data_IF_170497416610
#
_entry.id   IF_170497416610
#
_cell.length_a   1.000
_cell.length_b   1.000
_cell.length_c   1.000
_cell.angle_alpha   90.00
_cell.angle_beta   90.00
_cell.angle_gamma   90.00
#
_symmetry.space_group_name_H-M   'P 1'
#
loop_
_entity.id
_entity.type
_entity.pdbx_description
1 polymer ?
#
# COMPACT_ATOMS: atom_id res chain seq x y z
N UNK A 1 81.69 -32.31 37.81
CA UNK A 1 81.55 -30.66 37.62
C UNK A 1 80.66 -30.51 35.95
N UNK A 2 79.14 -30.90 36.68
CA UNK A 2 78.34 -30.99 35.62
C UNK A 2 77.53 -29.08 35.68
N UNK A 3 77.35 -28.94 34.43
CA UNK A 3 77.00 -27.09 34.29
C UNK A 3 75.66 -27.28 33.65
N UNK A 4 74.55 -27.08 34.30
CA UNK A 4 72.98 -27.39 34.43
C UNK A 4 72.41 -26.11 34.23
N UNK A 5 72.84 -25.91 32.37
CA UNK A 5 72.21 -24.98 32.14
C UNK A 5 70.86 -24.68 32.18
N UNK A 6 70.04 -23.46 32.63
CA UNK A 6 68.96 -23.71 32.80
C UNK A 6 68.03 -22.37 31.61
N UNK A 7 67.30 -23.13 31.03
CA UNK A 7 67.06 -22.44 29.77
C UNK A 7 65.45 -21.77 30.72
N UNK A 8 65.57 -21.03 30.79
CA UNK A 8 64.27 -19.68 30.77
C UNK A 8 63.22 -19.49 29.82
N UNK A 9 62.75 -20.65 29.78
CA UNK A 9 61.30 -19.84 28.44
C UNK A 9 60.71 -19.31 29.24
N UNK A 10 60.98 -17.76 28.90
CA UNK A 10 59.99 -16.58 28.99
C UNK A 10 58.61 -17.07 28.18
N UNK A 11 57.53 -17.83 28.57
CA UNK A 11 56.46 -17.35 28.01
C UNK A 11 56.06 -15.86 27.82
N UNK A 12 55.90 -15.07 26.89
CA UNK A 12 55.52 -13.87 26.73
C UNK A 12 54.06 -14.07 26.37
N UNK A 13 53.57 -14.25 27.80
CA UNK A 13 52.16 -14.19 27.78
C UNK A 13 51.53 -12.95 26.96
N UNK A 14 51.52 -12.76 25.82
CA UNK A 14 50.68 -11.54 24.91
C UNK A 14 49.04 -11.57 25.34
N UNK A 15 48.96 -10.69 26.32
CA UNK A 15 47.55 -9.98 26.76
C UNK A 15 47.36 -9.05 25.49
N UNK A 16 46.77 -9.39 24.68
CA UNK A 16 46.09 -9.37 23.85
C UNK A 16 44.80 -8.57 24.31
N UNK A 17 44.72 -7.58 25.55
CA UNK A 17 43.53 -6.69 25.90
C UNK A 17 42.79 -6.87 24.34
N UNK A 18 42.00 -7.27 24.11
CA UNK A 18 40.52 -7.24 23.38
C UNK A 18 40.22 -6.25 23.71
N UNK A 19 40.40 -4.84 23.66
CA UNK A 19 39.48 -4.30 23.90
C UNK A 19 38.13 -4.25 23.31
N UNK A 20 36.98 -4.93 24.05
CA UNK A 20 36.08 -5.07 24.11
C UNK A 20 35.50 -4.15 23.80
N UNK A 21 35.20 -3.12 22.72
CA UNK A 21 34.88 -1.80 22.44
C UNK A 21 33.14 -2.23 23.45
N UNK A 22 33.24 -1.40 24.51
CA UNK A 22 31.76 -1.51 25.21
C UNK A 22 30.79 -0.80 24.22
N UNK A 23 29.94 -1.72 23.68
CA UNK A 23 28.40 -1.04 23.40
C UNK A 23 27.94 -0.99 24.07
N UNK A 24 27.78 0.60 24.38
CA UNK A 24 26.89 1.13 25.16
C UNK A 24 25.50 0.75 24.51
N UNK A 25 24.91 -0.15 24.85
CA UNK A 25 23.36 -0.23 24.78
C UNK A 25 22.64 0.93 25.13
N UNK A 26 22.74 1.31 24.49
CA UNK A 26 21.59 2.66 24.59
C UNK A 26 20.22 2.75 25.20
N UNK A 27 19.84 1.92 26.11
CA UNK A 27 18.44 1.74 26.56
C UNK A 27 18.02 2.57 25.76
N UNK A 28 17.05 3.17 24.61
CA UNK A 28 16.52 4.28 24.66
C UNK A 28 14.89 3.92 25.42
N UNK A 29 15.04 4.29 26.89
CA UNK A 29 13.51 4.65 27.42
C UNK A 29 12.52 5.11 27.00
N UNK A 30 11.98 4.43 26.09
CA UNK A 30 10.99 5.29 24.82
C UNK A 30 9.50 6.11 26.30
N UNK A 31 9.51 6.85 26.78
CA UNK A 31 8.46 7.14 27.32
C UNK A 31 7.30 6.95 26.38
N UNK A 32 6.00 6.36 26.41
CA UNK A 32 5.01 6.55 26.36
C UNK A 32 4.14 7.29 26.61
N UNK A 33 3.00 7.71 25.58
CA UNK A 33 2.18 7.97 26.22
C UNK A 33 0.77 7.58 25.53
N UNK A 34 -0.42 6.94 25.59
CA UNK A 34 -1.23 6.42 25.10
C UNK A 34 -0.61 5.70 24.00
N UNK A 35 0.33 4.50 24.03
CA UNK A 35 1.08 4.05 23.09
C UNK A 35 1.60 4.30 22.04
N UNK A 36 1.83 5.32 22.28
CA UNK A 36 3.04 6.54 21.25
C UNK A 36 4.02 6.74 21.29
N UNK A 37 5.34 6.65 21.09
CA UNK A 37 6.60 7.93 21.38
C UNK A 37 6.29 8.91 21.81
N UNK A 38 7.08 9.24 23.37
CA UNK A 38 6.90 11.08 23.13
C UNK A 38 6.72 11.62 22.28
N UNK A 39 8.29 11.48 21.59
CA UNK A 39 8.51 12.25 20.12
C UNK A 39 7.61 12.75 19.65
N UNK A 40 6.47 11.73 19.20
CA UNK A 40 5.64 12.14 18.34
C UNK A 40 4.39 13.37 19.09
N UNK A 41 4.06 13.55 20.35
CA UNK A 41 3.47 14.02 20.93
C UNK A 41 4.10 15.19 20.75
N UNK A 42 5.38 15.62 21.30
CA UNK A 42 6.43 16.83 21.01
C UNK A 42 6.10 17.17 19.45
N UNK A 43 6.04 16.22 18.58
CA UNK A 43 5.87 17.03 17.32
C UNK A 43 4.72 17.76 17.08
N UNK A 44 3.34 16.40 17.81
CA UNK A 44 2.13 17.15 17.28
C UNK A 44 2.11 18.65 18.23
N UNK A 45 2.24 18.85 19.38
CA UNK A 45 2.20 19.90 19.73
C UNK A 45 2.69 20.86 18.88
N UNK A 46 3.45 21.71 17.77
CA UNK A 46 4.01 22.15 17.08
C UNK A 46 3.60 22.08 16.01
N UNK A 47 2.28 21.31 15.94
CA UNK A 47 1.36 21.63 14.73
C UNK A 47 0.03 22.19 14.53
N UNK A 48 0.13 23.11 13.22
CA UNK A 48 -0.76 24.37 13.11
C UNK A 48 -2.20 24.12 12.59
N UNK A 49 -1.69 23.32 11.66
CA UNK A 49 -3.16 22.63 10.68
C UNK A 49 -3.74 23.94 10.27
N UNK A 50 -3.06 24.88 9.35
CA UNK A 50 -3.92 26.19 8.98
C UNK A 50 -4.79 25.76 7.99
N UNK A 51 -4.59 25.32 7.06
CA UNK A 51 -5.49 24.44 6.40
C UNK A 51 -6.30 23.78 6.97
N UNK A 52 -7.00 23.19 7.66
CA UNK A 52 -8.25 22.63 9.02
C UNK A 52 -9.33 24.13 8.14
N UNK A 53 -10.18 23.44 8.41
CA UNK A 53 -11.72 24.36 7.68
C UNK A 53 -12.12 25.54 9.05
N UNK A 54 -11.68 24.50 10.49
CA UNK A 54 -11.73 24.98 11.39
C UNK A 54 -10.88 26.58 11.69
N UNK A 55 -9.78 26.50 11.07
CA UNK A 55 -8.90 26.99 11.60
C UNK A 55 -8.19 28.15 10.81
N UNK A 56 -8.61 27.80 9.51
CA UNK A 56 -8.36 28.56 8.57
C UNK A 56 -8.83 29.83 8.58
N UNK A 57 -8.30 30.80 8.18
CA UNK A 57 -8.76 32.22 7.89
C UNK A 57 -9.77 32.79 6.67
N UNK A 58 -10.10 31.42 5.96
CA UNK A 58 -10.84 31.70 4.47
C UNK A 58 -12.21 30.89 5.05
N UNK A 59 -13.08 31.80 5.37
CA UNK A 59 -15.04 31.63 5.39
C UNK A 59 -15.71 31.08 4.67
N UNK A 60 -15.34 31.33 3.37
CA UNK A 60 -16.04 31.08 2.10
C UNK A 60 -15.44 29.75 1.78
N UNK A 61 -16.73 28.41 2.36
CA UNK A 61 -16.43 27.36 1.63
C UNK A 61 -15.17 27.15 0.25
N UNK A 62 -16.23 27.84 -0.49
CA UNK A 62 -15.55 27.19 -2.20
C UNK A 62 -14.40 27.60 -2.40
N UNK A 63 -13.84 29.21 -1.92
CA UNK A 63 -12.62 29.53 -1.76
C UNK A 63 -11.40 28.70 -0.66
N UNK A 64 -11.52 28.50 -0.01
CA UNK A 64 -10.97 27.64 1.01
C UNK A 64 -11.11 26.42 0.46
N UNK A 65 -12.05 25.50 -0.29
CA UNK A 65 -11.85 24.18 -0.99
C UNK A 65 -10.83 24.35 -1.61
N UNK A 66 -11.05 25.33 -2.46
CA UNK A 66 -9.43 25.30 -3.69
C UNK A 66 -8.34 25.95 -3.28
N UNK A 67 -8.36 26.41 -2.38
CA UNK A 67 -6.88 26.42 -1.73
C UNK A 67 -6.21 25.55 -0.99
N UNK A 68 -7.48 24.71 0.15
CA UNK A 68 -6.78 23.30 0.54
C UNK A 68 -6.20 22.47 -0.46
N UNK A 69 -7.35 22.12 -1.51
CA UNK A 69 -7.02 21.28 -2.47
C UNK A 69 -5.51 21.82 -3.70
N UNK A 70 -5.46 22.86 -3.46
CA UNK A 70 -4.65 23.21 -3.94
C UNK A 70 -3.11 22.95 -3.07
N UNK A 71 -3.20 23.55 -2.23
CA UNK A 71 -1.68 22.79 -1.10
C UNK A 71 -1.84 21.65 -1.10
N UNK A 72 -2.54 20.48 -0.91
CA UNK A 72 -2.78 19.27 -0.99
C UNK A 72 -1.96 18.74 -1.96
N UNK A 73 -2.30 19.28 -3.48
CA UNK A 73 -1.69 19.23 -4.68
C UNK A 73 0.25 19.15 -4.70
N UNK A 74 0.48 20.76 -4.25
CA UNK A 74 1.07 20.77 -3.98
C UNK A 74 2.38 20.21 -3.08
N UNK A 75 1.81 19.79 -2.37
CA UNK A 75 2.49 18.59 -1.66
C UNK A 75 2.80 17.11 -2.27
N UNK A 76 2.42 16.85 -3.07
CA UNK A 76 2.50 15.37 -3.96
C UNK A 76 3.07 16.25 -5.24
N UNK A 77 3.79 14.62 -5.41
CA UNK A 77 4.53 15.10 -6.74
C UNK A 77 4.11 15.33 -8.10
N UNK A 78 4.58 15.89 -8.73
CA UNK A 78 4.01 16.59 -10.16
C UNK A 78 3.13 15.43 -10.92
N UNK A 79 2.13 15.74 -11.32
CA UNK A 79 1.42 14.48 -12.30
C UNK A 79 2.53 13.86 -13.39
N UNK A 80 2.68 12.75 -14.14
CA UNK A 80 3.31 12.85 -14.76
C UNK A 80 2.71 13.14 -16.72
N UNK A 81 3.80 13.20 -16.98
CA UNK A 81 2.65 13.54 -18.75
C UNK A 81 1.57 12.68 -19.12
N UNK A 82 0.48 13.73 -19.29
CA UNK A 82 -0.41 13.20 -20.22
C UNK A 82 0.00 11.81 -20.84
N UNK A 83 -0.86 10.46 -21.12
CA UNK A 83 -0.50 9.70 -21.96
C UNK A 83 -1.95 8.99 -22.05
N UNK A 84 -1.57 8.64 -23.58
CA UNK A 84 -3.01 7.71 -24.53
C UNK A 84 -3.12 6.64 -23.54
N UNK A 85 -4.24 6.16 -23.19
CA UNK A 85 -4.26 4.93 -22.27
C UNK A 85 -3.58 3.44 -22.87
N UNK A 86 -4.07 3.48 -23.80
CA UNK A 86 -3.49 2.59 -24.99
C UNK A 86 -3.89 0.89 -24.45
N UNK A 87 -5.46 0.62 -24.37
CA UNK A 87 -6.32 -0.27 -23.78
C UNK A 87 -5.79 -1.65 -24.23
N UNK A 88 -5.25 -2.65 -23.79
CA UNK A 88 -5.05 -3.59 -24.84
C UNK A 88 -5.84 -4.91 -23.76
N UNK A 89 -6.56 -5.64 -24.27
CA UNK A 89 -7.48 -6.81 -23.56
C UNK A 89 -6.60 -8.07 -23.95
N UNK A 90 -6.18 -8.54 -22.52
CA UNK A 90 -5.32 -9.87 -22.60
C UNK A 90 -6.15 -10.94 -22.64
N UNK A 91 -7.28 -11.31 -21.40
CA UNK A 91 -8.12 -12.14 -21.55
C UNK A 91 -9.57 -11.50 -21.22
N UNK A 92 -10.66 -12.50 -21.47
CA UNK A 92 -11.90 -12.41 -21.49
C UNK A 92 -12.49 -13.35 -20.74
N UNK A 93 -13.78 -13.48 -19.83
CA UNK A 93 -14.32 -14.28 -19.19
C UNK A 93 -16.11 -13.75 -18.98
N UNK A 94 -16.84 -14.26 -20.09
CA UNK A 94 -18.26 -14.03 -19.87
C UNK A 94 -18.65 -14.62 -17.88
N UNK A 95 -19.20 -13.81 -17.86
CA UNK A 95 -20.28 -13.90 -16.41
C UNK A 95 -21.85 -13.74 -16.49
N UNK A 96 -22.16 -14.40 -15.19
CA UNK A 96 -23.40 -13.96 -14.97
C UNK A 96 -24.07 -12.27 -14.99
N UNK A 97 -24.56 -11.40 -16.01
CA UNK A 97 -25.09 -10.47 -16.71
C UNK A 97 -23.72 -9.41 -16.78
N UNK A 98 -22.49 -10.01 -16.69
CA UNK A 98 -21.40 -9.15 -17.20
C UNK A 98 -19.87 -9.54 -18.03
N UNK A 99 -19.64 -9.10 -18.77
CA UNK A 99 -18.41 -9.59 -19.38
C UNK A 99 -16.87 -8.97 -18.10
N UNK A 100 -15.93 -9.54 -18.02
CA UNK A 100 -14.97 -9.55 -17.09
C UNK A 100 -13.65 -9.47 -17.99
N UNK A 101 -13.14 -8.24 -18.14
CA UNK A 101 -11.65 -8.14 -19.08
C UNK A 101 -10.85 -8.12 -18.19
N UNK A 102 -9.47 -9.03 -18.58
CA UNK A 102 -8.38 -8.38 -18.25
C UNK A 102 -7.78 -7.55 -19.04
N UNK A 103 -7.14 -6.64 -18.48
CA UNK A 103 -6.53 -5.55 -19.43
C UNK A 103 -4.95 -4.88 -18.96
N UNK A 104 -4.63 -4.76 -19.75
CA UNK A 104 -3.53 -3.99 -19.54
C UNK A 104 -3.63 -2.66 -20.12
N UNK A 105 -3.27 -1.20 -19.50
CA UNK A 105 -3.26 0.04 -19.60
C UNK A 105 -2.09 0.76 -19.46
N UNK A 106 -1.64 2.45 -20.27
CA UNK A 106 -0.53 3.06 -19.82
C UNK A 106 -1.31 3.99 -19.12
N UNK A 107 -0.76 4.25 -17.85
CA UNK A 107 -0.74 5.72 -16.80
C UNK A 107 0.27 6.37 -16.99
N UNK A 108 1.39 6.48 -17.44
CA UNK A 108 2.24 7.05 -18.18
C UNK A 108 2.87 6.49 -19.50
N UNK A 109 3.95 7.34 -20.15
CA UNK A 109 4.72 6.49 -21.15
C UNK A 109 5.66 5.53 -20.59
N UNK A 110 6.01 5.76 -19.38
CA UNK A 110 7.08 4.41 -18.53
C UNK A 110 6.69 3.72 -17.78
N UNK A 111 5.32 3.29 -17.97
CA UNK A 111 4.54 2.62 -16.88
C UNK A 111 2.75 1.97 -17.21
N UNK A 112 2.71 1.07 -17.46
CA UNK A 112 1.15 0.47 -17.53
C UNK A 112 1.06 -0.46 -16.36
N UNK A 113 -0.45 -0.74 -15.96
CA UNK A 113 -1.41 -1.17 -15.09
C UNK A 113 -2.15 -2.34 -15.50
N UNK A 114 -2.01 -3.58 -15.26
CA UNK A 114 -2.94 -4.97 -14.92
C UNK A 114 -4.32 -4.21 -14.49
N UNK A 115 -5.56 -4.83 -14.41
CA UNK A 115 -6.45 -4.23 -14.11
C UNK A 115 -7.62 -5.17 -14.66
N UNK A 116 -8.87 -5.51 -13.67
CA UNK A 116 -10.01 -6.18 -14.33
C UNK A 116 -11.10 -4.74 -14.83
N UNK A 117 -11.47 -4.62 -15.72
CA UNK A 117 -12.94 -4.19 -16.27
C UNK A 117 -13.95 -5.00 -16.30
N UNK A 118 -14.87 -4.84 -15.69
CA UNK A 118 -16.48 -4.96 -15.71
C UNK A 118 -17.21 -4.66 -16.10
N UNK A 119 -17.91 -5.03 -17.66
CA UNK A 119 -19.21 -4.70 -18.34
C UNK A 119 -20.08 -5.19 -18.53
N UNK A 120 -21.48 -4.29 -17.48
CA UNK A 120 -22.40 -5.08 -17.93
C UNK A 120 -23.00 -5.34 -18.68
N UNK A 121 -23.67 -6.35 -19.23
CA UNK A 121 -24.53 -6.91 -20.36
C UNK A 121 -25.37 -5.21 -20.74
N UNK A 122 -25.69 -5.42 -21.66
CA UNK A 122 -27.02 -4.28 -22.35
C UNK A 122 -26.17 -3.37 -22.96
N UNK A 123 -26.61 -2.06 -23.51
CA UNK A 123 -26.67 -0.75 -23.84
C UNK A 123 -26.14 0.20 -23.01
N UNK A 124 -25.07 0.66 -22.93
CA UNK A 124 -24.23 1.55 -22.16
C UNK A 124 -25.09 2.95 -22.68
N UNK A 125 -24.65 4.19 -22.45
CA UNK A 125 -23.59 4.41 -21.46
C UNK A 125 -23.67 3.81 -19.95
N UNK A 126 -22.91 3.13 -19.35
CA UNK A 126 -22.94 2.73 -18.07
C UNK A 126 -22.05 3.63 -16.63
N UNK A 127 -22.91 4.20 -15.63
CA UNK A 127 -21.77 4.59 -14.95
C UNK A 127 -20.77 3.81 -14.44
N UNK A 128 -19.26 5.22 -14.53
CA UNK A 128 -18.48 3.79 -14.55
C UNK A 128 -17.54 4.20 -12.49
N UNK A 129 -17.14 2.91 -11.98
CA UNK A 129 -17.12 2.93 -10.50
C UNK A 129 -14.84 2.52 -10.49
N UNK A 130 -14.24 3.36 -10.06
CA UNK A 130 -13.08 3.06 -10.20
C UNK A 130 -12.70 1.93 -8.71
N UNK A 131 -12.66 1.18 -8.43
CA UNK A 131 -12.38 0.30 -7.28
C UNK A 131 -10.58 0.34 -7.36
N UNK A 132 -10.36 0.93 -6.16
CA UNK A 132 -8.58 0.72 -5.27
C UNK A 132 -8.28 -0.21 -4.47
N UNK A 133 -7.55 -1.38 -4.83
CA UNK A 133 -7.79 -2.61 -3.59
C UNK A 133 -6.39 -1.40 -2.23
N UNK A 134 -6.56 -1.95 -1.37
CA UNK A 134 -5.86 -2.26 -0.35
C UNK A 134 -4.50 -2.93 -0.34
N UNK A 135 -3.63 -2.90 0.66
CA UNK A 135 -2.37 -3.50 0.84
C UNK A 135 -3.06 -4.96 1.93
N UNK A 136 -4.03 -4.52 3.01
CA UNK A 136 -4.16 -5.53 3.92
C UNK A 136 -3.52 -6.32 5.03
N UNK A 137 -2.07 -6.04 4.59
CA UNK A 137 -0.72 -6.76 4.98
C UNK A 137 -0.85 -8.06 4.30
N UNK A 138 -1.50 -8.33 2.88
CA UNK A 138 -1.35 -9.40 2.26
C UNK A 138 -1.15 -9.13 0.76
N UNK A 139 0.24 -9.69 0.32
CA UNK A 139 1.00 -8.50 -0.76
C UNK A 139 1.00 -9.44 -2.10
N UNK A 140 0.78 -10.55 -1.77
CA UNK A 140 0.74 -11.48 -2.61
C UNK A 140 -0.22 -11.29 -3.97
N UNK A 141 -1.51 -10.78 -3.90
CA UNK A 141 -2.38 -10.19 -4.75
C UNK A 141 -2.73 -8.93 -4.59
N UNK A 142 -3.89 -8.41 -5.13
CA UNK A 142 -3.96 -6.94 -4.94
C UNK A 142 -5.09 -6.86 -5.94
N UNK A 143 -5.68 -6.26 -7.36
CA UNK A 143 -6.96 -6.43 -7.86
C UNK A 143 -7.40 -7.52 -7.75
N UNK A 144 -7.16 -8.50 -7.68
CA UNK A 144 -7.45 -10.53 -7.22
C UNK A 144 -8.39 -9.89 -5.56
N UNK A 145 -8.19 -9.20 -5.01
CA UNK A 145 -9.10 -8.74 -3.76
C UNK A 145 -10.41 -8.62 -3.95
N UNK A 146 -10.27 -7.41 -4.90
CA UNK A 146 -11.62 -6.69 -5.69
C UNK A 146 -12.73 -7.36 -6.37
N UNK A 147 -11.84 -8.42 -7.22
CA UNK A 147 -12.39 -9.33 -7.91
C UNK A 147 -12.00 -10.45 -8.49
N UNK A 148 -13.00 -11.40 -8.48
CA UNK A 148 -12.44 -12.63 -8.45
C UNK A 148 -11.72 -13.18 -9.84
N UNK A 149 -10.59 -13.37 -9.31
CA UNK A 149 -9.56 -13.65 -10.81
C UNK A 149 -9.76 -14.37 -11.76
N UNK A 150 -9.66 -14.41 -12.86
CA UNK A 150 -9.63 -15.90 -14.03
C UNK A 150 -8.38 -15.59 -14.75
N UNK A 151 -8.45 -16.36 -15.37
CA UNK A 151 -6.89 -16.83 -15.82
C UNK A 151 -5.45 -16.46 -15.59
N UNK A 152 -5.36 -17.18 -14.45
CA UNK A 152 -4.72 -16.98 -13.63
C UNK A 152 -3.96 -18.84 -12.66
N UNK A 153 -2.75 -18.68 -12.27
CA UNK A 153 -2.43 -19.59 -11.38
C UNK A 153 -3.56 -20.00 -10.40
N UNK A 154 -3.53 -21.54 -10.16
CA UNK A 154 -4.73 -22.13 -9.52
C UNK A 154 -4.18 -21.37 -7.94
N UNK A 155 -2.72 -21.02 -7.46
CA UNK A 155 -2.46 -20.89 -6.46
C UNK A 155 -2.85 -19.32 -6.24
N UNK A 156 -2.84 -18.49 -6.99
CA UNK A 156 -3.68 -17.26 -7.21
C UNK A 156 -4.80 -17.43 -6.39
N UNK A 157 -5.98 -18.15 -7.49
CA UNK A 157 -7.21 -18.26 -7.29
C UNK A 157 -7.66 -18.55 -5.59
N UNK A 158 -6.68 -19.89 -5.44
CA UNK A 158 -6.40 -20.02 -3.70
C UNK A 158 -6.06 -19.01 -3.14
N UNK A 159 -5.76 -18.47 -2.97
CA UNK A 159 -5.17 -17.49 -2.29
C UNK A 159 -6.23 -16.14 -2.17
N UNK A 160 -7.11 -15.76 -3.28
CA UNK A 160 -8.03 -15.21 -3.73
C UNK A 160 -9.48 -15.20 -2.76
N UNK A 161 -9.57 -16.63 -3.30
CA UNK A 161 -10.67 -16.94 -2.52
C UNK A 161 -10.54 -17.18 -1.03
N UNK A 162 -9.37 -17.40 -0.20
CA UNK A 162 -9.38 -17.23 0.76
C UNK A 162 -8.93 -15.86 1.71
N UNK A 163 -8.92 -15.06 0.90
CA UNK A 163 -8.80 -13.74 1.01
C UNK A 163 -10.15 -13.10 1.13
N UNK A 164 -11.02 -13.30 -0.04
CA UNK A 164 -12.50 -13.14 0.08
C UNK A 164 -13.20 -13.69 1.38
N UNK A 165 -12.88 -15.40 1.65
CA UNK A 165 -13.85 -15.41 2.63
C UNK A 165 -13.93 -14.90 4.13
N UNK A 166 -12.15 -14.55 4.37
CA UNK A 166 -11.73 -14.37 5.84
C UNK A 166 -12.56 -12.61 5.85
N UNK A 167 -12.40 -11.72 5.09
CA UNK A 167 -12.23 -10.42 4.48
C UNK A 167 -13.52 -9.94 3.94
N UNK A 168 -14.23 -10.37 3.46
CA UNK A 168 -15.57 -9.93 2.74
C UNK A 168 -16.88 -11.15 2.28
N UNK A 169 -16.80 -12.22 3.43
CA UNK A 169 -17.98 -12.91 3.77
C UNK A 169 -17.76 -13.40 2.39
N UNK A 170 -16.90 -14.13 1.06
CA UNK A 170 -16.89 -15.28 0.51
C UNK A 170 -17.72 -14.18 -0.87
N UNK A 171 -17.24 -12.41 -0.87
CA UNK A 171 -17.62 -11.49 -1.65
C UNK A 171 -16.65 -11.32 -1.93
N UNK A 172 -16.58 -10.89 -3.47
CA UNK A 172 -16.16 -9.72 -4.12
C UNK A 172 -16.58 -8.46 -4.35
N UNK A 173 -16.01 -7.57 -4.05
CA UNK A 173 -16.54 -6.42 -3.99
C UNK A 173 -17.23 -5.80 -5.29
N UNK A 174 -16.19 -6.10 -6.39
CA UNK A 174 -16.39 -5.45 -7.63
C UNK A 174 -17.87 -6.57 -8.30
N UNK A 175 -17.42 -7.55 -8.14
CA UNK A 175 -18.57 -8.61 -8.92
C UNK A 175 -19.77 -8.29 -7.95
N UNK A 176 -20.03 -8.09 -6.52
CA UNK A 176 -21.14 -7.39 -5.85
C UNK A 176 -21.91 -6.19 -6.21
N UNK A 177 -21.08 -5.08 -7.11
CA UNK A 177 -21.48 -4.12 -7.43
C UNK A 177 -22.12 -4.03 -8.36
N UNK A 178 -22.20 -4.60 -9.13
CA UNK A 178 -22.44 -4.98 -10.46
C UNK A 178 -23.60 -5.72 -10.56
N UNK A 179 -23.60 -6.63 -9.42
CA UNK A 179 -25.29 -7.49 -9.41
C UNK A 179 -26.05 -6.40 -8.82
N UNK A 180 -25.96 -5.73 -7.93
CA UNK A 180 -26.72 -4.76 -6.97
C UNK A 180 -26.86 -3.34 -7.56
N UNK A 181 -25.94 -2.73 -8.81
CA UNK A 181 -26.37 -1.64 -9.17
C UNK A 181 -27.36 -1.72 -10.40
N UNK A 182 -27.22 -3.00 -11.21
CA UNK A 182 -28.50 -3.36 -11.64
C UNK A 182 -29.91 -3.39 -11.79
N UNK A 183 -30.35 -3.78 -10.09
CA UNK A 183 -30.90 -4.13 -9.71
C UNK A 183 -32.26 -3.08 -9.06
N UNK A 184 -31.20 -2.03 -8.84
CA UNK A 184 -31.80 -0.67 -7.98
C UNK A 184 -32.02 0.20 -9.36
N UNK A 185 -31.39 0.31 -10.24
CA UNK A 185 -32.57 0.68 -11.57
C UNK A 185 -34.07 0.57 -12.21
N UNK A 186 -34.28 -0.78 -12.00
CA UNK A 186 -35.57 -1.39 -12.57
C UNK A 186 -37.00 -1.02 -11.22
N UNK A 187 -36.49 -0.46 -10.23
CA UNK A 187 -37.68 0.31 -9.38
C UNK A 187 -37.98 1.57 -9.44
#
# INVERSE_FOLDING_TARGET
MKNTVICLLLFGISLTASAQEKVETVSMRYETQNDMPLFYQKMKENLTYPMAWGNSAIRNFEKWREEARKTLLDCMLPAPPATAFDKKVIDTEQRNGYRAEKILFSVSEYSRVPAYLLVPDGNGPFPAVLLLHDHGAHFSIGKEKMVRPFGVEASVLADADDWAEKCYDKQYVGDYCLLYTSDAADD
#
